data_IF_228482492645
#
_entry.id   IF_228482492645
#
_cell.length_a   1.000
_cell.length_b   1.000
_cell.length_c   1.000
_cell.angle_alpha   90.00
_cell.angle_beta   90.00
_cell.angle_gamma   90.00
#
_symmetry.space_group_name_H-M   'P 1'
#
loop_
_entity.id
_entity.type
_entity.pdbx_description
1 polymer ?
#
# COMPACT_ATOMS: atom_id res chain seq x y z
N UNK A 1 22.41 -0.73 -17.63
CA UNK A 1 22.54 -2.13 -16.84
C UNK A 1 21.23 -2.90 -16.82
N UNK A 2 21.53 -4.27 -16.86
CA UNK A 2 20.09 -5.31 -17.04
C UNK A 2 20.00 -5.24 -15.28
N UNK A 3 19.14 -4.62 -15.19
CA UNK A 3 18.50 -5.39 -14.18
C UNK A 3 18.05 -6.88 -13.53
N UNK A 4 18.70 -6.78 -12.71
CA UNK A 4 18.31 -8.61 -12.28
C UNK A 4 17.38 -8.44 -11.74
N UNK A 5 16.13 -8.61 -12.34
CA UNK A 5 14.81 -9.12 -11.28
C UNK A 5 14.67 -10.44 -10.85
N UNK A 6 14.36 -10.42 -9.28
CA UNK A 6 13.79 -11.61 -8.84
C UNK A 6 12.91 -11.98 -9.58
N UNK A 7 12.84 -13.62 -9.38
CA UNK A 7 11.74 -14.19 -9.37
C UNK A 7 10.15 -13.69 -9.19
N UNK A 8 10.61 -13.11 -8.05
CA UNK A 8 9.13 -12.93 -7.44
C UNK A 8 8.63 -11.22 -7.89
N UNK A 9 9.59 -10.52 -8.55
CA UNK A 9 9.51 -9.33 -9.05
C UNK A 9 9.31 -9.82 -10.71
N UNK A 10 9.55 -10.45 -11.05
CA UNK A 10 8.72 -11.07 -12.61
C UNK A 10 7.46 -11.91 -12.61
N UNK A 11 7.23 -12.23 -11.46
CA UNK A 11 5.94 -12.98 -11.60
C UNK A 11 5.16 -11.80 -11.15
N UNK A 12 5.65 -10.49 -10.54
CA UNK A 12 4.74 -9.35 -10.01
C UNK A 12 4.72 -8.38 -11.27
N UNK A 13 5.68 -8.51 -12.33
CA UNK A 13 5.35 -7.94 -13.54
C UNK A 13 4.31 -8.48 -14.66
N UNK A 14 4.65 -9.93 -14.68
CA UNK A 14 3.39 -10.62 -15.43
C UNK A 14 2.06 -10.45 -14.62
N UNK A 15 1.63 -10.67 -13.53
CA UNK A 15 0.55 -10.53 -13.71
C UNK A 15 -0.33 -9.16 -12.97
N UNK A 16 0.79 -7.67 -12.87
CA UNK A 16 0.72 -6.57 -13.16
C UNK A 16 -0.27 -6.14 -14.15
N UNK A 17 0.54 -6.70 -15.68
CA UNK A 17 0.37 -6.71 -17.03
C UNK A 17 -1.14 -7.27 -17.09
N UNK A 18 -0.90 -8.67 -16.54
CA UNK A 18 -2.35 -9.04 -16.99
C UNK A 18 -3.63 -8.39 -16.82
N UNK A 19 -3.20 -7.71 -15.30
CA UNK A 19 -4.53 -7.33 -14.65
C UNK A 19 -5.09 -6.06 -15.37
N UNK A 20 -4.25 -5.61 -17.05
CA UNK A 20 -4.45 -4.33 -17.63
C UNK A 20 -5.00 -4.96 -18.75
N UNK A 21 -5.04 -5.91 -18.98
CA UNK A 21 -5.73 -7.10 -20.04
C UNK A 21 -7.18 -7.72 -19.73
N UNK A 22 -7.14 -7.99 -18.81
CA UNK A 22 -8.45 -9.00 -18.17
C UNK A 22 -8.95 -8.23 -16.75
N UNK A 23 -10.01 -8.91 -16.08
CA UNK A 23 -10.28 -8.84 -14.91
C UNK A 23 -9.67 -9.75 -13.99
N UNK A 24 -9.36 -9.27 -12.34
CA UNK A 24 -8.16 -9.52 -11.83
C UNK A 24 -8.69 -11.71 -11.30
N UNK A 25 -10.44 -11.54 -11.22
CA UNK A 25 -10.84 -12.81 -10.97
C UNK A 25 -10.44 -13.62 -12.09
N UNK A 26 -10.25 -13.33 -13.19
CA UNK A 26 -10.43 -14.20 -14.69
C UNK A 26 -8.83 -14.43 -14.51
N UNK A 27 -7.54 -14.17 -14.09
CA UNK A 27 -6.31 -13.91 -13.57
C UNK A 27 -6.50 -15.57 -13.76
N UNK A 28 -5.89 -16.93 -13.97
CA UNK A 28 -5.50 -17.88 -13.24
C UNK A 28 -3.81 -17.63 -13.03
N UNK A 29 -3.30 -18.61 -12.39
CA UNK A 29 -1.82 -19.01 -11.94
C UNK A 29 -0.66 -19.42 -13.04
N UNK A 30 -1.85 -19.57 -13.81
CA UNK A 30 -1.01 -20.56 -15.08
C UNK A 30 -1.38 -18.89 -16.11
N UNK A 31 -1.81 -18.59 -16.35
CA UNK A 31 -1.52 -17.07 -16.75
C UNK A 31 -0.80 -16.35 -16.84
N UNK A 32 -0.54 -15.77 -15.59
CA UNK A 32 0.66 -15.52 -14.80
C UNK A 32 1.75 -16.23 -15.54
N UNK A 33 1.77 -17.32 -14.89
CA UNK A 33 3.57 -18.07 -15.14
C UNK A 33 3.54 -18.15 -17.08
N UNK A 34 2.83 -18.47 -17.56
CA UNK A 34 3.05 -18.36 -18.92
C UNK A 34 3.74 -17.32 -20.03
N UNK A 35 3.68 -16.20 -19.11
CA UNK A 35 4.10 -15.02 -19.33
C UNK A 35 5.84 -14.66 -18.93
N UNK A 36 6.34 -15.80 -18.20
CA UNK A 36 7.41 -16.10 -17.58
C UNK A 36 8.09 -17.30 -18.25
N UNK A 37 9.03 -17.34 -18.10
CA UNK A 37 10.18 -18.27 -18.49
C UNK A 37 10.03 -19.85 -17.28
N UNK A 38 9.66 -19.12 -16.35
CA UNK A 38 9.25 -20.29 -15.23
C UNK A 38 8.29 -21.48 -15.07
N UNK A 39 8.28 -22.58 -14.41
CA UNK A 39 6.97 -23.45 -14.43
C UNK A 39 6.37 -23.19 -13.16
N UNK A 40 4.99 -23.15 -13.73
CA UNK A 40 3.95 -22.89 -12.39
C UNK A 40 3.99 -23.57 -11.28
N UNK A 41 4.57 -24.53 -11.01
CA UNK A 41 4.91 -25.03 -9.62
C UNK A 41 6.26 -23.83 -8.73
N UNK A 42 6.95 -23.08 -9.67
CA UNK A 42 7.77 -22.16 -9.22
C UNK A 42 7.03 -20.79 -8.43
N UNK A 43 6.14 -20.85 -8.84
CA UNK A 43 4.80 -19.56 -8.19
C UNK A 43 4.81 -19.77 -6.95
N UNK A 44 4.23 -21.24 -6.45
CA UNK A 44 4.31 -22.13 -5.60
C UNK A 44 5.14 -22.03 -4.48
N UNK A 45 6.48 -21.74 -4.31
CA UNK A 45 7.56 -21.63 -4.21
C UNK A 45 7.92 -20.17 -3.87
N UNK A 46 6.68 -19.54 -4.03
CA UNK A 46 7.41 -17.75 -3.44
C UNK A 46 5.93 -17.29 -3.33
N UNK A 47 4.48 -18.34 -3.50
CA UNK A 47 3.58 -17.00 -3.44
C UNK A 47 2.59 -18.48 -3.02
N UNK A 48 1.33 -18.21 -1.91
CA UNK A 48 0.22 -19.47 -2.07
C UNK A 48 -0.86 -19.45 -2.35
N UNK A 49 -0.79 -18.13 -2.96
CA UNK A 49 -1.95 -18.08 -3.88
C UNK A 49 -2.06 -16.29 -4.51
N UNK A 50 -3.08 -15.57 -5.17
CA UNK A 50 -3.20 -14.47 -5.94
C UNK A 50 -2.80 -13.37 -4.97
N UNK A 51 -3.99 -13.70 -3.65
CA UNK A 51 -3.86 -12.89 -2.66
C UNK A 51 -1.87 -12.75 -2.14
N UNK A 52 -1.45 -13.55 -1.81
CA UNK A 52 -0.11 -13.78 -1.32
C UNK A 52 0.72 -12.52 -1.84
N UNK A 53 0.48 -12.80 -3.81
CA UNK A 53 1.06 -12.55 -4.71
C UNK A 53 0.89 -10.87 -4.19
N UNK A 54 -0.66 -10.32 -4.30
CA UNK A 54 -0.94 -8.93 -4.12
C UNK A 54 -0.28 -8.13 -2.51
N UNK A 55 -0.54 -8.55 -1.95
CA UNK A 55 -0.16 -7.96 -0.61
C UNK A 55 1.31 -8.08 -0.87
N UNK A 56 2.29 -9.18 -1.21
CA UNK A 56 3.48 -8.96 -1.21
C UNK A 56 4.15 -7.78 -2.59
N UNK A 57 3.03 -7.45 -3.63
CA UNK A 57 3.42 -6.19 -4.16
C UNK A 57 3.22 -4.88 -3.95
N UNK A 58 1.78 -4.57 -3.08
CA UNK A 58 1.87 -3.79 -1.99
C UNK A 58 2.89 -3.22 -1.47
N UNK A 59 3.32 -4.39 -0.57
CA UNK A 59 4.45 -4.21 0.54
C UNK A 59 5.69 -3.82 0.05
N UNK A 60 6.11 -4.72 -1.05
CA UNK A 60 7.57 -4.08 -1.48
C UNK A 60 7.62 -2.97 -1.88
N UNK A 61 6.33 -2.48 -2.97
CA UNK A 61 6.46 -1.82 -3.98
C UNK A 61 6.74 -0.02 -2.82
N UNK A 62 6.08 -0.18 -1.74
CA UNK A 62 5.63 0.76 -1.02
C UNK A 62 6.95 0.61 0.04
N UNK A 63 7.12 -0.13 0.98
CA UNK A 63 8.05 -0.20 1.37
C UNK A 63 9.84 -0.01 0.96
N UNK A 64 10.23 -0.57 -0.31
CA UNK A 64 11.89 -0.55 -1.05
C UNK A 64 11.38 1.31 -1.20
N UNK A 65 10.73 1.65 -1.36
CA UNK A 65 10.54 3.35 -1.57
C UNK A 65 9.96 4.23 0.10
N UNK A 66 9.62 4.15 0.71
CA UNK A 66 9.88 4.36 2.26
C UNK A 66 11.11 3.98 2.58
N UNK A 67 11.54 3.32 2.94
CA UNK A 67 12.84 2.70 3.25
C UNK A 67 14.21 3.84 2.67
N UNK A 68 13.80 4.41 1.58
CA UNK A 68 14.96 5.31 0.60
C UNK A 68 14.20 6.88 1.55
N UNK A 69 13.07 7.29 1.71
CA UNK A 69 12.69 8.37 2.41
C UNK A 69 12.51 8.47 3.51
N UNK A 70 12.91 7.52 4.55
CA UNK A 70 13.07 7.29 5.88
C UNK A 70 14.84 8.29 6.41
N UNK A 71 15.48 7.53 5.36
CA UNK A 71 17.07 8.47 5.63
C UNK A 71 16.70 9.96 5.69
N UNK A 72 15.41 10.43 5.18
CA UNK A 72 15.38 12.04 5.17
C UNK A 72 14.22 12.99 6.45
N UNK A 73 14.10 11.68 7.10
CA UNK A 73 12.92 11.92 7.80
C UNK A 73 11.81 12.76 8.05
N UNK A 74 11.78 13.09 6.90
CA UNK A 74 10.27 13.59 6.40
C UNK A 74 8.90 13.25 6.32
N UNK A 75 8.29 13.17 7.68
CA UNK A 75 6.77 11.99 7.54
C UNK A 75 5.95 12.74 6.20
N UNK A 76 5.94 13.86 5.44
CA UNK A 76 4.73 14.26 4.36
C UNK A 76 5.26 14.01 3.18
N UNK A 77 6.45 13.89 2.82
CA UNK A 77 7.44 12.86 2.19
C UNK A 77 6.76 11.50 1.61
N UNK A 78 7.23 10.82 3.32
CA UNK A 78 6.16 9.34 2.83
C UNK A 78 4.95 9.39 2.49
N UNK A 79 3.83 10.54 3.02
CA UNK A 79 2.76 10.22 2.54
C UNK A 79 2.43 10.63 1.35
N UNK A 80 3.06 11.36 0.53
CA UNK A 80 3.40 12.04 -0.66
C UNK A 80 3.68 11.40 -1.60
N UNK A 81 4.79 9.76 -0.96
CA UNK A 81 4.95 8.96 -1.96
C UNK A 81 3.93 7.48 -2.10
N UNK A 82 3.56 7.40 -0.47
CA UNK A 82 2.06 6.93 -0.69
C UNK A 82 0.92 7.27 -2.03
N UNK A 83 0.74 8.18 -1.78
CA UNK A 83 -0.50 8.87 -2.82
C UNK A 83 -0.01 8.95 -4.47
N UNK A 84 1.51 9.18 -4.94
CA UNK A 84 2.16 9.18 -5.76
C UNK A 84 1.85 7.74 -6.27
N UNK A 85 2.41 6.87 -5.64
CA UNK A 85 2.31 5.52 -6.07
C UNK A 85 1.14 4.82 -6.33
N UNK A 86 0.14 5.40 -5.46
CA UNK A 86 -1.27 4.83 -5.92
C UNK A 86 -2.08 5.36 -6.95
N UNK A 87 -1.93 6.66 -7.17
CA UNK A 87 -2.10 7.65 -8.35
C UNK A 87 -1.52 6.76 -9.37
N UNK A 88 -0.10 6.76 -9.75
CA UNK A 88 0.53 5.79 -10.87
C UNK A 88 0.27 4.73 -10.95
N UNK A 89 -0.29 3.84 -9.87
CA UNK A 89 -0.82 2.35 -10.10
C UNK A 89 -2.39 2.42 -9.94
N UNK A 90 -3.50 4.03 -10.37
CA UNK A 90 -4.88 3.82 -9.82
C UNK A 90 -5.70 2.58 -10.47
N UNK A 91 -5.33 2.32 -11.78
CA UNK A 91 -6.21 1.60 -12.44
C UNK A 91 -6.31 -0.13 -11.83
N UNK A 92 -4.96 -0.61 -11.47
CA UNK A 92 -4.34 -2.06 -10.58
C UNK A 92 -4.81 -1.90 -9.68
N UNK A 93 -4.91 -0.64 -8.89
CA UNK A 93 -5.54 -0.31 -7.03
C UNK A 93 -7.06 -0.38 -7.05
N UNK A 94 -7.39 0.36 -8.17
CA UNK A 94 -9.04 0.56 -8.02
C UNK A 94 -9.84 -0.87 -8.73
N UNK A 95 -9.05 -1.92 -9.71
CA UNK A 95 -9.51 -3.55 -9.98
C UNK A 95 -9.59 -4.18 -8.66
N UNK A 96 -8.71 -4.14 -7.67
CA UNK A 96 -8.13 -4.66 -6.42
C UNK A 96 -9.55 -4.55 -5.63
N UNK A 97 -9.93 -2.80 -5.10
CA UNK A 97 -10.26 -2.34 -3.99
C UNK A 97 -11.94 -2.69 -4.87
N UNK A 98 -12.39 -2.91 -6.00
CA UNK A 98 -13.52 -3.05 -6.45
C UNK A 98 -14.05 -4.06 -6.54
N UNK A 99 -12.82 -5.76 -6.24
CA UNK A 99 -13.26 -7.16 -6.58
C UNK A 99 -13.89 -6.95 -5.39
N UNK A 100 -15.33 -7.64 -5.02
CA UNK A 100 -15.82 -8.33 -3.56
C UNK A 100 -14.66 -9.91 -3.40
N UNK A 101 -14.50 -10.61 -4.00
CA UNK A 101 -13.88 -11.76 -3.86
C UNK A 101 -12.23 -11.57 -2.93
N UNK A 102 -11.83 -9.81 -3.67
CA UNK A 102 -10.92 -9.35 -3.13
C UNK A 102 -10.72 -8.49 -1.65
N UNK A 103 -12.19 -9.12 -0.79
CA UNK A 103 -12.36 -8.35 0.12
C UNK A 103 -11.16 -7.95 0.90
N UNK A 104 -10.75 -9.31 1.62
CA UNK A 104 -9.14 -9.36 2.29
C UNK A 104 -8.13 -8.40 1.99
N UNK A 105 -7.70 -7.63 0.89
CA UNK A 105 -7.08 -6.98 0.40
C UNK A 105 -6.99 -5.61 1.09
N UNK A 106 -8.45 -5.37 1.52
CA UNK A 106 -8.75 -4.11 2.27
C UNK A 106 -8.47 -4.19 3.63
N UNK A 107 -8.65 -5.29 4.31
CA UNK A 107 -8.25 -5.44 5.37
C UNK A 107 -6.59 -5.55 5.64
N UNK A 108 -6.28 -5.86 4.64
CA UNK A 108 -4.64 -6.07 4.72
C UNK A 108 -4.13 -4.34 4.56
N UNK A 109 -4.59 -3.63 3.46
CA UNK A 109 -4.07 -2.14 3.49
C UNK A 109 -4.38 -1.33 4.96
N UNK A 110 -5.61 -1.39 5.55
CA UNK A 110 -6.11 -1.05 6.92
C UNK A 110 -4.95 -1.76 7.74
N UNK A 111 -4.16 -2.58 7.74
CA UNK A 111 -3.25 -3.06 8.58
C UNK A 111 -1.86 -2.73 8.32
N UNK A 112 -1.35 -2.69 7.29
CA UNK A 112 -0.44 -2.08 6.45
C UNK A 112 -0.35 -0.34 6.63
N UNK A 113 -1.13 0.08 6.71
CA UNK A 113 -1.45 1.77 7.04
C UNK A 113 -1.22 1.84 8.81
N UNK A 114 -2.45 0.98 9.28
CA UNK A 114 -1.71 0.64 11.00
C UNK A 114 -0.38 0.79 11.48
N UNK A 115 0.53 -0.17 10.65
CA UNK A 115 1.48 -0.28 10.86
C UNK A 115 2.56 0.66 10.67
N UNK A 116 2.39 1.67 9.47
CA UNK A 116 3.19 2.90 9.46
C UNK A 116 2.34 3.96 10.10
N UNK A 117 1.80 3.80 10.77
CA UNK A 117 0.84 5.35 11.68
C UNK A 117 1.62 4.66 12.77
N UNK A 118 1.53 3.68 13.37
CA UNK A 118 2.05 3.31 14.66
C UNK A 118 3.95 3.64 14.23
N UNK A 119 4.38 3.28 13.52
CA UNK A 119 6.02 3.30 13.10
C UNK A 119 6.43 4.99 13.71
N UNK A 120 5.59 5.74 13.17
CA UNK A 120 5.25 7.29 13.22
C UNK A 120 5.08 7.88 14.46
N UNK A 121 4.33 7.24 14.75
CA UNK A 121 3.84 7.64 16.21
C UNK A 121 4.67 6.96 17.66
N UNK A 122 4.92 5.81 17.70
CA UNK A 122 5.94 5.54 18.23
C UNK A 122 7.28 6.58 18.53
N UNK A 123 7.79 6.90 17.19
CA UNK A 123 8.97 7.87 17.27
C UNK A 123 8.91 9.44 17.93
N UNK A 124 7.25 9.52 17.64
CA UNK A 124 6.86 11.02 18.35
C UNK A 124 6.61 10.46 19.89
N UNK A 125 6.74 9.75 20.20
CA UNK A 125 5.82 9.58 21.82
C UNK A 125 7.36 9.24 22.48
N UNK A 126 8.01 8.79 21.91
CA UNK A 126 9.52 8.15 22.43
C UNK A 126 10.36 9.09 23.13
N UNK A 127 10.00 10.91 22.46
CA UNK A 127 10.44 12.11 22.40
C UNK A 127 9.46 12.87 23.62
N UNK A 128 8.29 12.22 23.55
CA UNK A 128 7.43 13.49 24.32
C UNK A 128 6.76 12.98 25.50
N UNK A 129 6.48 11.87 26.43
CA UNK A 129 5.74 10.75 27.03
C UNK A 129 6.27 9.85 28.18
N UNK A 130 6.09 10.20 29.21
CA UNK A 130 6.21 9.75 30.43
C UNK A 130 5.40 8.58 31.20
N UNK A 131 3.63 8.88 30.63
CA UNK A 131 2.72 8.08 31.66
C UNK A 131 2.01 7.51 30.87
N UNK A 132 1.43 6.36 31.90
CA UNK A 132 0.35 5.64 31.45
C UNK A 132 -1.09 6.22 31.04
N UNK A 133 -2.14 7.42 31.32
CA UNK A 133 -2.56 7.85 30.94
C UNK A 133 -2.69 8.19 29.56
N UNK A 134 -1.26 8.50 29.19
CA UNK A 134 -0.90 8.96 27.55
C UNK A 134 -0.87 7.63 26.41
N UNK A 135 -1.13 6.53 27.27
CA UNK A 135 -0.60 5.50 26.18
C UNK A 135 -2.38 5.13 25.68
N UNK A 136 -3.10 5.01 26.15
CA UNK A 136 -4.65 4.86 26.11
C UNK A 136 -5.08 5.97 25.00
N UNK A 137 -4.98 7.45 25.29
CA UNK A 137 -4.48 8.27 24.21
C UNK A 137 -4.34 8.20 22.68
N UNK A 138 -3.17 7.23 22.85
CA UNK A 138 -2.01 6.66 22.07
C UNK A 138 -2.96 5.65 20.90
N UNK A 139 -3.58 4.89 21.34
CA UNK A 139 -4.20 3.99 20.76
C UNK A 139 -5.48 4.64 20.13
N UNK A 140 -6.46 5.25 21.06
CA UNK A 140 -7.27 5.88 20.53
C UNK A 140 -6.79 6.98 19.05
N UNK A 141 -5.96 7.86 19.09
CA UNK A 141 -4.91 8.40 18.25
C UNK A 141 -4.80 7.88 16.86
N UNK A 142 -3.87 6.38 17.29
CA UNK A 142 -3.04 5.58 16.31
C UNK A 142 -4.38 4.76 15.47
N UNK A 143 -5.85 4.72 16.01
CA UNK A 143 -6.76 4.05 15.21
C UNK A 143 -7.77 5.20 14.69
N UNK A 144 -7.74 6.71 15.08
CA UNK A 144 -8.39 7.39 14.65
C UNK A 144 -7.45 7.52 13.16
N UNK A 145 -6.32 8.16 13.19
CA UNK A 145 -5.23 7.94 11.86
C UNK A 145 -5.69 7.27 10.63
N UNK A 146 -5.07 5.72 11.73
CA UNK A 146 -5.25 4.20 10.60
C UNK A 146 -6.79 4.23 9.83
N UNK A 147 -7.85 4.30 10.15
CA UNK A 147 -9.45 4.27 10.22
C UNK A 147 -9.31 5.37 9.10
N UNK A 148 -9.10 6.79 9.64
CA UNK A 148 -9.52 7.95 8.74
C UNK A 148 -8.72 7.82 7.40
N UNK A 149 -7.75 8.32 7.47
CA UNK A 149 -6.16 7.63 6.29
C UNK A 149 -6.73 6.66 5.21
N UNK A 150 -6.72 5.42 5.91
CA UNK A 150 -7.06 4.27 4.75
C UNK A 150 -8.06 4.35 4.26
N UNK A 151 -9.64 4.71 4.62
CA UNK A 151 -10.73 5.00 4.23
C UNK A 151 -10.44 5.61 3.41
N UNK A 152 -10.02 6.92 3.81
CA UNK A 152 -9.69 8.37 2.92
C UNK A 152 -8.66 7.81 1.36
N UNK A 153 -7.92 7.29 1.79
CA UNK A 153 -6.92 6.44 0.50
C UNK A 153 -7.44 5.95 -0.88
N UNK A 154 -8.55 4.50 0.33
CA UNK A 154 -9.32 3.84 -0.44
C UNK A 154 -10.69 4.31 -1.42
N UNK A 155 -10.91 5.21 -0.81
CA UNK A 155 -12.61 6.34 -1.47
C UNK A 155 -11.80 7.09 -2.63
N UNK A 156 -10.51 7.66 -2.18
CA UNK A 156 -9.52 8.47 -3.77
C UNK A 156 -9.23 7.74 -4.84
N UNK A 157 -8.93 6.71 -4.11
CA UNK A 157 -8.22 5.59 -5.83
C UNK A 157 -9.72 5.09 -6.23
N UNK A 158 -11.00 4.83 -6.05
CA UNK A 158 -12.00 4.28 -5.81
C UNK A 158 -12.45 5.54 -6.85
N UNK A 159 -12.44 6.50 -6.27
CA UNK A 159 -12.65 8.30 -7.33
C UNK A 159 -11.27 8.57 -8.38
N UNK A 160 -10.77 7.20 -9.17
CA UNK A 160 -10.07 7.54 -10.00
C UNK A 160 -8.81 8.33 -9.53
N UNK A 161 -8.21 8.75 -8.43
CA UNK A 161 -7.30 9.56 -7.95
C UNK A 161 -7.55 11.20 -8.24
N UNK A 162 -9.09 11.70 -7.86
CA UNK A 162 -9.31 12.82 -8.25
C UNK A 162 -9.40 13.56 -6.76
N UNK A 163 -9.03 14.64 -6.65
CA UNK A 163 -8.11 15.24 -7.26
C UNK A 163 -6.59 14.75 -7.25
N UNK A 164 -5.91 15.02 -7.94
CA UNK A 164 -4.36 14.85 -8.01
C UNK A 164 -3.76 14.57 -6.97
N UNK A 165 -2.80 13.41 -6.64
CA UNK A 165 -1.73 13.36 -5.63
C UNK A 165 -1.64 14.20 -4.92
N UNK A 166 -0.76 15.19 -5.63
CA UNK A 166 -0.20 16.49 -4.91
C UNK A 166 -1.02 17.60 -4.29
N UNK A 167 -2.52 17.74 -4.78
CA UNK A 167 -3.19 18.41 -4.22
C UNK A 167 -3.86 18.10 -3.12
N UNK A 168 -4.10 16.74 -3.53
CA UNK A 168 -4.60 15.40 -2.50
C UNK A 168 -3.91 15.70 -1.12
N UNK A 169 -2.96 15.25 -1.62
CA UNK A 169 -1.62 15.80 -0.68
C UNK A 169 -1.59 17.25 0.42
N UNK A 170 -1.65 18.15 -0.36
CA UNK A 170 -1.79 19.76 0.48
C UNK A 170 -3.33 19.69 1.49
N UNK A 171 -4.73 19.19 0.82
CA UNK A 171 -5.26 19.09 1.43
C UNK A 171 -5.32 17.86 2.47
N UNK A 172 -4.91 16.89 2.75
CA UNK A 172 -4.75 16.26 3.66
C UNK A 172 -3.55 16.93 4.88
N UNK A 173 -2.16 17.20 4.81
CA UNK A 173 -1.37 18.00 5.65
C UNK A 173 -2.18 19.05 5.79
N UNK A 174 -3.15 19.85 5.56
CA UNK A 174 -3.85 20.64 6.18
C UNK A 174 -5.23 20.51 6.98
N UNK A 175 -5.40 19.60 6.84
CA UNK A 175 -6.54 18.54 7.80
C UNK A 175 -5.89 18.24 8.68
N UNK A 176 -4.71 17.60 8.95
CA UNK A 176 -4.06 16.45 9.94
C UNK A 176 -3.58 18.02 10.76
N UNK A 177 -2.76 18.93 10.61
CA UNK A 177 -2.35 19.87 10.99
C UNK A 177 -3.19 21.13 11.86
N UNK A 178 -4.41 20.84 11.26
CA UNK A 178 -5.24 21.91 11.87
C UNK A 178 -5.91 21.37 12.87
N UNK A 179 -5.42 22.43 14.01
CA UNK A 179 -6.36 22.23 15.29
C UNK A 179 -7.65 22.57 15.34
N UNK A 180 -8.57 21.80 15.37
CA UNK A 180 -10.07 22.39 15.71
C UNK A 180 -10.21 22.61 16.98
#
# INVERSE_FOLDING_TARGET
MTQNNTTKEIISYSFKKLTCEKAIDKISITNIMVQTEYRRQTFYDHFDDKYDLITWIFSYEVSGSINLISIWENREDILFYLLTYLEENKVYYKRIFSNTQLDSFKDYFIYYIKKEVQTIMKDYYKNHVHSVYNQNSMEITTEFYTYGLSEMLYRWVLKDCVPQSNHFHELLIKTIHNKF
#
